data_IF_832457658428
#
_entry.id   IF_832457658428
#
_cell.length_a   1.000
_cell.length_b   1.000
_cell.length_c   1.000
_cell.angle_alpha   90.00
_cell.angle_beta   90.00
_cell.angle_gamma   90.00
#
_symmetry.space_group_name_H-M   'P 1'
#
loop_
_entity.id
_entity.type
_entity.pdbx_description
1 polymer ?
#
# COMPACT_ATOMS: atom_id res chain seq x y z
N UNK A 1 -1.38 8.59 8.47
CA UNK A 1 -2.31 7.16 8.63
C UNK A 1 -1.93 6.33 8.49
N UNK A 2 -1.81 5.35 9.68
CA UNK A 2 -1.04 3.87 9.43
C UNK A 2 -2.35 3.18 10.02
N UNK A 3 -2.50 2.07 9.00
CA UNK A 3 -2.98 0.94 8.94
C UNK A 3 -2.87 0.11 10.14
N UNK A 4 -4.11 -0.34 10.96
CA UNK A 4 -4.14 -1.19 12.37
C UNK A 4 -5.06 -2.47 11.62
N UNK A 5 -3.94 -3.15 11.46
CA UNK A 5 -4.59 -4.61 11.18
C UNK A 5 -4.97 -4.56 9.28
N UNK A 6 -5.02 -6.01 9.31
CA UNK A 6 -4.80 -6.70 8.15
C UNK A 6 -6.56 -6.63 7.20
N UNK A 7 -7.35 -6.52 7.86
CA UNK A 7 -9.18 -6.38 7.86
C UNK A 7 -9.44 -5.32 6.71
N UNK A 8 -8.47 -3.78 7.14
CA UNK A 8 -8.69 -2.47 6.81
C UNK A 8 -7.95 -2.35 5.80
N UNK A 9 -7.15 -3.21 4.48
CA UNK A 9 -6.13 -2.69 3.27
C UNK A 9 -7.22 -2.17 2.50
N UNK A 10 -8.34 -2.57 1.97
CA UNK A 10 -9.44 -2.30 1.28
C UNK A 10 -9.87 -1.12 1.40
N UNK A 11 -10.03 -0.79 2.49
CA UNK A 11 -10.61 0.77 2.98
C UNK A 11 -9.81 1.75 2.91
N UNK A 12 -8.63 0.70 3.59
CA UNK A 12 -7.07 1.97 3.52
C UNK A 12 -7.01 2.49 1.77
N UNK A 13 -7.00 1.48 1.11
CA UNK A 13 -6.22 1.75 0.11
C UNK A 13 -7.64 2.36 -0.47
N UNK A 14 -8.67 2.60 -0.68
CA UNK A 14 -10.06 3.58 -0.84
C UNK A 14 -9.61 4.86 -0.13
N UNK A 15 -9.51 5.60 0.97
CA UNK A 15 -9.40 6.57 1.21
C UNK A 15 -7.78 7.37 1.28
N UNK A 16 -6.76 6.22 0.94
CA UNK A 16 -5.65 6.52 0.60
C UNK A 16 -6.13 7.45 -1.16
N UNK A 17 -6.62 7.17 -1.66
CA UNK A 17 -6.58 7.28 -3.30
C UNK A 17 -7.54 8.68 -3.21
N UNK A 18 -8.68 8.42 -2.32
CA UNK A 18 -8.99 10.00 -2.04
C UNK A 18 -8.41 10.71 -1.62
N UNK A 19 -7.24 10.78 -0.44
CA UNK A 19 -6.98 11.52 0.06
C UNK A 19 -5.73 12.22 -1.25
N UNK A 20 -5.20 11.68 -2.09
CA UNK A 20 -4.67 11.69 -3.11
C UNK A 20 -4.84 12.84 -3.73
N UNK A 21 -6.38 12.63 -4.20
CA UNK A 21 -7.76 12.88 -5.09
C UNK A 21 -7.83 14.46 -4.53
N UNK A 22 -7.74 14.63 -3.11
CA UNK A 22 -7.84 15.68 -2.10
C UNK A 22 -6.61 16.79 -2.76
N UNK A 23 -5.32 16.06 -2.33
CA UNK A 23 -4.20 16.98 -2.48
C UNK A 23 -3.93 17.00 -3.89
N UNK A 24 -4.06 16.65 -4.81
CA UNK A 24 -4.47 17.07 -6.25
C UNK A 24 -5.06 17.98 -6.94
N UNK A 25 -6.58 17.84 -6.36
CA UNK A 25 -7.43 18.96 -5.95
C UNK A 25 -6.87 20.42 -5.39
N UNK A 26 -5.67 20.44 -4.95
CA UNK A 26 -5.25 21.80 -3.76
C UNK A 26 -4.65 22.24 -4.80
N UNK A 27 -4.26 21.71 -5.86
CA UNK A 27 -3.00 22.22 -7.01
C UNK A 27 -1.50 21.74 -6.47
N UNK A 28 -1.29 20.69 -6.13
CA UNK A 28 -0.44 19.90 -5.66
C UNK A 28 -0.28 18.93 -6.47
N UNK A 29 1.50 18.92 -7.16
CA UNK A 29 2.00 17.54 -7.62
C UNK A 29 2.10 16.69 -7.40
N UNK A 30 0.91 15.40 -7.19
CA UNK A 30 1.35 14.42 -6.39
C UNK A 30 2.01 13.16 -7.40
N UNK A 31 3.01 12.80 -7.38
CA UNK A 31 4.03 11.77 -7.87
C UNK A 31 3.73 10.23 -7.60
N UNK A 32 3.49 9.19 -8.78
CA UNK A 32 3.11 7.80 -8.16
C UNK A 32 4.53 7.26 -7.39
N UNK A 33 5.33 7.88 -7.60
CA UNK A 33 6.72 7.74 -6.68
C UNK A 33 6.43 7.97 -4.71
N UNK A 34 6.03 8.71 -4.70
CA UNK A 34 5.33 9.72 -3.41
C UNK A 34 3.97 8.74 -2.80
N UNK A 35 3.41 8.32 -4.16
CA UNK A 35 1.78 7.03 -3.72
C UNK A 35 2.44 5.99 -2.64
N UNK A 36 3.23 5.52 -4.20
CA UNK A 36 4.27 4.10 -3.37
C UNK A 36 5.05 4.40 -2.16
N UNK A 37 5.80 5.31 -1.64
CA UNK A 37 6.51 5.80 -0.59
C UNK A 37 5.53 5.42 0.50
N UNK A 38 4.42 6.29 0.57
CA UNK A 38 3.57 6.78 1.35
C UNK A 38 2.60 5.44 1.35
N UNK A 39 2.27 4.79 0.61
CA UNK A 39 1.93 3.75 0.73
C UNK A 39 2.54 2.57 1.46
N UNK A 40 3.48 2.54 1.10
CA UNK A 40 4.21 1.18 1.95
C UNK A 40 4.63 1.91 3.31
N UNK A 41 5.08 3.08 3.92
CA UNK A 41 5.42 3.45 4.99
C UNK A 41 4.28 3.79 6.06
N UNK A 42 2.60 3.24 5.38
CA UNK A 42 1.48 3.15 6.40
C UNK A 42 1.36 2.09 6.11
N UNK A 43 1.67 0.53 6.14
CA UNK A 43 1.74 -0.63 6.57
C UNK A 43 1.77 -0.89 7.74
N UNK A 44 1.21 -1.88 7.87
CA UNK A 44 1.79 -2.54 9.28
C UNK A 44 2.49 -3.37 9.33
N UNK A 45 3.17 -4.20 10.24
CA UNK A 45 4.00 -4.76 10.62
C UNK A 45 3.88 -6.40 9.97
N UNK A 46 2.99 -6.50 10.15
CA UNK A 46 2.42 -7.98 9.47
C UNK A 46 2.74 -7.96 7.87
N UNK A 47 2.62 -6.75 7.26
CA UNK A 47 3.28 -6.82 5.92
C UNK A 47 5.01 -6.33 5.32
N UNK A 48 5.26 -6.35 6.94
CA UNK A 48 7.09 -5.93 7.09
C UNK A 48 8.19 -6.81 5.97
N UNK A 49 7.22 -7.80 5.59
CA UNK A 49 8.27 -8.77 4.32
C UNK A 49 8.22 -8.30 2.88
N UNK A 50 6.75 -8.08 3.16
CA UNK A 50 6.46 -8.00 1.30
C UNK A 50 6.93 -6.29 1.12
N UNK A 51 6.35 -5.47 2.18
CA UNK A 51 6.71 -3.84 1.78
C UNK A 51 8.19 -3.53 1.92
N UNK A 52 9.68 -4.79 2.77
CA UNK A 52 10.61 -5.15 2.11
C UNK A 52 11.25 -5.00 1.01
N UNK A 53 9.96 -6.49 0.56
CA UNK A 53 10.32 -6.52 -1.27
C UNK A 53 10.17 -5.61 -2.03
N UNK A 54 8.64 -4.96 -1.83
CA UNK A 54 8.58 -3.79 -3.02
C UNK A 54 9.67 -2.34 -2.88
N UNK A 55 9.97 -2.78 -1.46
CA UNK A 55 11.05 -1.30 -1.20
C UNK A 55 12.47 -1.57 -1.90
N UNK A 56 12.72 -3.20 -2.17
CA UNK A 56 13.98 -3.19 -3.27
C UNK A 56 13.90 -3.43 -4.13
N UNK A 57 12.87 -3.16 -5.11
CA UNK A 57 11.99 -3.41 -6.68
C UNK A 57 12.60 -2.31 -7.44
N UNK A 58 13.11 -2.04 -8.39
CA UNK A 58 13.63 -1.12 -9.45
C UNK A 58 12.63 -0.41 -9.57
N UNK A 59 12.66 1.08 -9.62
CA UNK A 59 11.76 2.11 -9.68
C UNK A 59 10.37 2.29 -10.97
N UNK A 60 11.83 1.40 -11.99
CA UNK A 60 11.22 1.97 -13.53
C UNK A 60 10.07 0.72 -13.50
N UNK A 61 9.98 -0.60 -12.26
CA UNK A 61 9.19 -1.64 -12.24
C UNK A 61 8.15 -1.45 -11.52
N UNK A 62 8.31 -0.62 -10.22
CA UNK A 62 7.40 -0.64 -9.54
C UNK A 62 6.19 0.58 -9.49
N UNK A 63 5.09 -0.06 -9.98
CA UNK A 63 3.60 0.76 -9.80
C UNK A 63 3.27 0.54 -8.38
N UNK A 64 2.32 1.82 -8.49
CA UNK A 64 1.41 1.98 -7.51
C UNK A 64 0.12 0.14 -7.56
N UNK A 65 -0.39 0.42 -8.48
CA UNK A 65 -0.92 -1.28 -8.88
C UNK A 65 0.06 -1.99 -8.62
N UNK A 66 1.24 -2.32 -9.26
CA UNK A 66 1.47 -3.67 -8.51
C UNK A 66 1.91 -3.40 -6.88
N UNK A 67 2.57 -2.61 -5.98
CA UNK A 67 2.36 -2.46 -5.00
C UNK A 67 0.51 -2.99 -4.30
N UNK A 68 -0.55 -2.74 -4.77
CA UNK A 68 -1.30 -3.08 -4.07
C UNK A 68 -1.72 -4.48 -4.01
N UNK A 69 -1.47 -5.18 -5.38
CA UNK A 69 -1.73 -6.28 -5.77
C UNK A 69 -0.98 -7.24 -4.92
N UNK A 70 0.26 -6.93 -4.62
CA UNK A 70 1.09 -7.65 -3.71
C UNK A 70 1.10 -7.34 -2.50
N UNK A 71 0.57 -6.50 -1.70
CA UNK A 71 -0.23 -6.19 -0.26
C UNK A 71 -1.43 -6.73 -0.27
N UNK A 72 -2.10 -6.97 -1.19
CA UNK A 72 -3.77 -7.69 -1.35
C UNK A 72 -3.24 -9.32 -1.16
N UNK A 73 -2.46 -9.62 -2.21
CA UNK A 73 -1.79 -11.25 -2.09
C UNK A 73 -1.55 -11.45 -0.69
N UNK A 74 -0.72 -10.60 0.10
CA UNK A 74 0.13 -11.61 1.40
C UNK A 74 -1.10 -11.46 2.51
N UNK A 75 -1.87 -10.69 2.28
CA UNK A 75 -3.47 -10.56 3.16
C UNK A 75 -4.21 -11.52 3.50
N UNK A 76 -4.21 -11.98 2.12
CA UNK A 76 -4.83 -13.30 1.50
C UNK A 76 -4.22 -14.39 2.14
N UNK A 77 -3.09 -14.22 1.98
CA UNK A 77 -2.16 -15.76 2.65
C UNK A 77 -2.27 -15.40 4.09
N UNK A 78 -1.92 -14.62 4.77
CA UNK A 78 -2.10 -14.32 6.23
C UNK A 78 -3.26 -14.61 6.52
N UNK A 79 -4.11 -14.67 5.93
CA UNK A 79 -5.67 -15.01 6.31
C UNK A 79 -5.79 -16.17 6.34
N UNK A 80 -5.40 -17.32 5.19
CA UNK A 80 -5.06 -18.44 4.96
C UNK A 80 -4.88 -18.90 6.09
N UNK A 81 -3.87 -18.80 6.43
CA UNK A 81 -2.80 -19.39 7.12
C UNK A 81 -3.04 -19.18 9.00
N UNK A 82 -4.10 -18.39 9.15
CA UNK A 82 -4.97 -18.35 10.62
C UNK A 82 -5.81 -18.95 10.81
N UNK A 83 -6.22 -19.76 9.35
CA UNK A 83 -7.86 -20.62 9.38
C UNK A 83 -6.88 -22.10 9.30
N UNK A 84 -5.73 -22.01 9.53
CA UNK A 84 -5.05 -23.44 9.51
C UNK A 84 -4.75 -23.61 10.93
#
# INVERSE_FOLDING_TARGET
>A
MKLHGENNLETFSLEFEENIRKVNACGVEWTNQESICCLLLAMPKSLETVTTILESMPSKELTVDIAKTRLRSEVERNRSKKYK
#
